data_IF_322518950870
#
_entry.id   IF_322518950870
#
_cell.length_a   1.000
_cell.length_b   1.000
_cell.length_c   1.000
_cell.angle_alpha   90.00
_cell.angle_beta   90.00
_cell.angle_gamma   90.00
#
_symmetry.space_group_name_H-M   'P 1'
#
loop_
_entity.id
_entity.type
_entity.pdbx_description
1 polymer ?
#
# COMPACT_ATOMS: atom_id res chain seq x y z
N UNK A 1 -40.62 75.24 33.36
CA UNK A 1 -40.38 75.67 31.91
C UNK A 1 -38.81 76.31 32.04
N UNK A 2 -38.10 76.09 30.63
CA UNK A 2 -36.74 76.26 30.65
C UNK A 2 -35.53 75.33 30.77
N UNK A 3 -35.06 75.58 29.88
CA UNK A 3 -34.74 75.32 28.62
C UNK A 3 -33.11 75.25 28.46
N UNK A 4 -32.64 74.18 27.43
CA UNK A 4 -31.17 74.52 26.76
C UNK A 4 -29.98 74.21 27.68
N UNK A 5 -28.94 73.48 26.71
CA UNK A 5 -27.70 74.17 25.81
C UNK A 5 -26.67 73.08 26.22
N UNK A 6 -25.86 72.43 26.11
CA UNK A 6 -24.73 72.83 25.45
C UNK A 6 -23.29 72.72 26.24
N UNK A 7 -22.55 71.92 26.19
CA UNK A 7 -20.56 71.67 25.28
C UNK A 7 -20.15 70.85 26.07
N UNK A 8 -19.19 69.93 25.50
CA UNK A 8 -18.24 69.70 24.69
C UNK A 8 -16.41 70.35 25.42
N UNK A 9 -16.28 69.20 25.90
CA UNK A 9 -14.73 69.19 25.53
C UNK A 9 -14.00 68.13 25.95
N UNK A 10 -13.10 68.09 24.17
CA UNK A 10 -12.24 66.55 24.17
C UNK A 10 -11.14 66.38 25.10
N UNK A 11 -10.37 65.47 25.77
CA UNK A 11 -9.07 64.51 26.03
C UNK A 11 -8.67 63.11 25.61
N UNK A 12 -7.68 63.40 24.42
CA UNK A 12 -6.79 62.35 24.25
C UNK A 12 -7.05 60.82 24.43
N UNK A 13 -6.51 60.31 22.82
CA UNK A 13 -6.13 59.11 22.65
C UNK A 13 -5.06 58.57 23.12
N UNK A 14 -4.93 57.61 24.16
CA UNK A 14 -3.90 56.64 24.00
C UNK A 14 -3.52 55.74 23.20
N UNK A 15 -2.65 55.78 21.87
CA UNK A 15 -2.46 54.16 21.43
C UNK A 15 -2.15 52.91 22.49
N UNK A 16 -3.34 52.20 22.20
CA UNK A 16 -2.70 51.00 22.43
C UNK A 16 -2.48 49.77 21.40
N UNK A 17 -1.17 50.12 21.78
CA UNK A 17 -0.72 48.69 20.56
C UNK A 17 -1.32 47.37 20.89
N UNK A 18 -2.57 47.32 20.21
CA UNK A 18 -2.85 45.81 20.04
C UNK A 18 -1.52 44.62 19.39
N UNK A 19 -0.85 43.96 20.08
CA UNK A 19 -0.15 43.16 19.93
C UNK A 19 -1.01 41.86 20.19
N UNK A 20 -1.86 41.73 18.60
CA UNK A 20 -2.48 40.35 18.63
C UNK A 20 -2.12 39.15 19.26
N UNK A 21 -2.79 38.38 20.35
CA UNK A 21 -2.38 37.45 20.93
C UNK A 21 -2.04 36.20 19.64
N UNK A 22 -1.06 35.80 19.98
CA UNK A 22 -0.24 34.75 18.54
C UNK A 22 -0.84 33.94 19.78
N UNK A 23 -2.13 33.18 18.74
CA UNK A 23 -2.39 32.12 19.17
C UNK A 23 -1.70 30.76 19.35
N UNK A 24 -1.05 30.59 20.86
CA UNK A 24 -0.08 29.54 21.84
C UNK A 24 -0.57 28.15 21.30
N UNK A 25 -0.70 27.55 19.91
CA UNK A 25 -1.81 25.85 20.12
C UNK A 25 -0.77 25.30 21.62
N UNK A 26 -1.57 24.82 21.91
CA UNK A 26 -1.39 23.29 22.54
C UNK A 26 -0.68 22.24 22.11
N UNK A 27 0.46 21.91 23.05
CA UNK A 27 0.96 20.82 22.60
C UNK A 27 0.40 19.57 21.84
N UNK A 28 -0.75 19.55 22.20
CA UNK A 28 -2.11 18.47 21.50
C UNK A 28 -2.28 19.13 20.39
N UNK A 29 -2.64 20.32 19.87
CA UNK A 29 -3.04 21.15 18.31
C UNK A 29 -1.59 20.96 17.67
N UNK A 30 -0.59 21.42 18.18
CA UNK A 30 1.09 20.73 17.59
C UNK A 30 0.80 19.76 17.15
N UNK A 31 0.96 18.56 17.86
CA UNK A 31 1.08 17.18 17.45
C UNK A 31 0.14 16.85 16.68
N UNK A 32 -1.29 16.78 16.59
CA UNK A 32 -1.74 17.05 15.45
C UNK A 32 -1.57 17.71 13.96
N UNK A 33 -1.14 19.30 14.35
CA UNK A 33 -1.00 19.42 13.19
C UNK A 33 0.34 19.28 12.30
N UNK A 34 1.46 18.77 13.05
CA UNK A 34 2.71 17.80 12.86
C UNK A 34 2.54 16.42 12.27
N UNK A 35 1.62 15.83 12.45
CA UNK A 35 0.47 15.01 11.93
C UNK A 35 -0.04 14.81 10.83
N UNK A 36 -0.84 15.80 10.59
CA UNK A 36 -1.74 16.16 9.09
C UNK A 36 -0.67 16.94 8.51
N UNK A 37 0.32 17.44 8.51
CA UNK A 37 1.44 18.36 7.20
C UNK A 37 2.26 16.77 6.78
N UNK A 38 2.37 16.41 7.82
CA UNK A 38 3.26 14.62 7.40
C UNK A 38 2.44 14.10 6.11
N UNK A 39 0.56 13.89 7.22
CA UNK A 39 0.14 12.86 5.81
C UNK A 39 -0.11 13.60 4.68
N UNK A 40 -0.30 14.87 4.53
CA UNK A 40 0.27 15.40 3.21
C UNK A 40 0.97 15.04 2.55
N UNK A 41 2.35 15.03 3.21
CA UNK A 41 3.65 15.44 2.29
C UNK A 41 3.47 13.54 2.04
N UNK A 42 3.16 12.78 3.02
CA UNK A 42 3.27 11.12 1.95
C UNK A 42 2.67 11.10 0.98
N UNK A 43 1.03 11.64 1.08
CA UNK A 43 0.46 11.66 -0.04
C UNK A 43 0.63 12.33 -1.08
N UNK A 44 1.24 13.23 -1.30
CA UNK A 44 1.94 14.33 -2.02
C UNK A 44 2.67 13.68 -3.01
N UNK A 45 3.88 12.98 -2.29
CA UNK A 45 4.76 12.09 -2.57
C UNK A 45 4.24 10.39 -3.09
N UNK A 46 3.20 10.09 -2.41
CA UNK A 46 2.08 8.85 -3.21
C UNK A 46 1.87 9.57 -4.45
N UNK A 47 1.23 10.67 -4.62
CA UNK A 47 0.79 10.83 -6.13
C UNK A 47 0.98 11.57 -6.72
N UNK A 48 2.25 11.88 -6.48
CA UNK A 48 3.68 12.46 -7.59
C UNK A 48 4.31 10.96 -8.47
N UNK A 49 4.25 10.19 -7.77
CA UNK A 49 4.96 8.84 -8.42
C UNK A 49 3.88 7.61 -8.98
N UNK A 50 2.39 7.99 -8.99
CA UNK A 50 1.64 7.62 -9.91
C UNK A 50 1.20 8.40 -10.86
N UNK A 51 1.65 7.37 -12.10
CA UNK A 51 1.22 7.88 -13.68
C UNK A 51 -0.51 8.00 -13.94
N UNK A 52 -0.77 8.96 -13.42
CA UNK A 52 -2.44 9.36 -13.97
C UNK A 52 -3.04 8.81 -14.89
N UNK A 53 -2.64 8.47 -15.82
CA UNK A 53 -3.28 7.90 -17.30
C UNK A 53 -3.30 6.55 -17.31
N UNK A 54 -2.20 6.00 -16.34
CA UNK A 54 -2.45 3.80 -15.89
C UNK A 54 -2.89 3.47 -14.91
N UNK A 55 -3.50 2.50 -15.14
CA UNK A 55 -4.06 1.78 -13.67
C UNK A 55 -3.36 1.27 -13.21
N UNK A 56 -3.61 0.68 -11.38
CA UNK A 56 -2.52 -0.32 -11.13
C UNK A 56 -2.59 -1.67 -11.66
N UNK A 57 -3.56 -2.09 -12.16
CA UNK A 57 -3.70 -3.34 -13.12
C UNK A 57 -2.43 -2.93 -13.99
N UNK A 58 -2.62 -1.83 -15.32
CA UNK A 58 -1.55 -2.45 -16.05
C UNK A 58 -0.29 -2.17 -15.57
N UNK A 59 -0.13 -1.12 -14.74
CA UNK A 59 1.39 -1.63 -13.79
C UNK A 59 1.56 -2.75 -13.26
N UNK A 60 1.18 -2.99 -12.55
CA UNK A 60 1.20 -4.12 -12.15
C UNK A 60 1.67 -5.56 -13.36
N UNK A 61 1.30 -5.57 -14.02
CA UNK A 61 1.26 -6.25 -15.71
C UNK A 61 2.18 -5.98 -16.29
N UNK A 62 2.97 -4.75 -16.38
CA UNK A 62 4.36 -4.80 -16.77
C UNK A 62 5.29 -5.07 -15.80
N UNK A 63 5.16 -4.76 -14.50
CA UNK A 63 5.97 -5.12 -13.67
C UNK A 63 6.28 -6.52 -13.36
N UNK A 64 5.00 -7.65 -13.85
CA UNK A 64 4.72 -9.37 -13.87
C UNK A 64 5.24 -9.68 -15.39
N UNK A 65 5.46 -8.61 -16.55
CA UNK A 65 6.12 -8.86 -17.68
C UNK A 65 4.61 -9.78 -18.80
N UNK A 66 3.42 -9.34 -18.12
CA UNK A 66 2.34 -9.45 -18.77
C UNK A 66 1.71 -8.91 -20.12
N UNK A 67 1.94 -7.55 -20.17
CA UNK A 67 2.16 -6.04 -20.51
C UNK A 67 3.46 -6.23 -21.09
N UNK A 68 3.09 -5.16 -22.82
CA UNK A 68 4.33 -4.87 -22.93
C UNK A 68 4.79 -3.23 -22.19
N UNK A 69 6.25 -2.69 -22.04
CA UNK A 69 6.46 -1.64 -21.49
C UNK A 69 6.46 -0.27 -21.69
N UNK A 70 6.29 -0.60 -23.51
CA UNK A 70 5.14 0.96 -23.71
C UNK A 70 4.15 0.52 -24.70
N UNK A 71 2.95 1.71 -24.94
CA UNK A 71 2.15 1.81 -26.25
C UNK A 71 3.08 1.60 -27.09
N UNK A 72 2.53 0.26 -28.58
CA UNK A 72 2.96 0.19 -29.37
C UNK A 72 1.92 0.89 -30.19
N UNK A 73 2.17 1.69 -31.28
CA UNK A 73 0.95 2.30 -31.83
C UNK A 73 0.89 1.12 -32.87
N UNK A 74 -0.67 0.65 -32.95
CA UNK A 74 -1.49 0.12 -34.17
C UNK A 74 -1.50 -1.86 -33.17
N UNK A 75 -0.90 -2.08 -32.25
CA UNK A 75 -1.09 -3.22 -31.40
C UNK A 75 -1.58 -2.80 -30.21
N UNK A 76 -2.85 -4.11 -30.45
CA UNK A 76 -3.56 -3.95 -29.14
C UNK A 76 -2.78 -3.88 -28.24
N UNK A 77 -2.61 -2.92 -26.61
CA UNK A 77 -2.29 -2.88 -25.99
C UNK A 77 -2.70 -4.68 -25.08
N UNK A 78 -3.42 -5.01 -25.27
CA UNK A 78 -3.55 -6.64 -25.04
C UNK A 78 -3.16 -7.83 -26.04
N UNK A 79 -2.48 -8.97 -25.82
CA UNK A 79 -2.51 -10.26 -26.47
C UNK A 79 -2.73 -10.91 -25.41
N UNK A 80 -3.40 -11.70 -25.51
CA UNK A 80 -3.93 -12.98 -24.56
C UNK A 80 -3.26 -13.71 -24.42
N UNK A 81 -2.94 -14.03 -22.78
CA UNK A 81 -1.71 -14.79 -22.53
C UNK A 81 -2.11 -16.13 -22.21
N UNK A 82 -1.37 -17.21 -22.62
CA UNK A 82 -1.17 -18.74 -22.22
C UNK A 82 -0.70 -18.33 -20.65
N UNK A 83 -1.29 -19.09 -19.62
CA UNK A 83 -1.02 -19.22 -18.43
C UNK A 83 0.28 -20.58 -17.92
N UNK A 84 0.32 -21.53 -19.25
CA UNK A 84 1.00 -22.32 -19.23
C UNK A 84 2.31 -21.93 -19.63
N UNK A 85 2.55 -20.40 -20.55
CA UNK A 85 3.43 -20.33 -20.98
C UNK A 85 4.00 -19.18 -20.05
N UNK A 86 5.69 -18.85 -19.98
CA UNK A 86 6.40 -17.73 -19.36
C UNK A 86 5.83 -16.87 -19.88
N UNK A 87 6.23 -15.50 -19.09
CA UNK A 87 5.39 -14.00 -19.52
C UNK A 87 6.53 -13.91 -20.99
N UNK A 88 5.63 -13.58 -21.57
CA UNK A 88 6.72 -12.79 -22.87
C UNK A 88 6.96 -11.35 -22.93
N UNK A 89 6.52 -11.04 -21.74
CA UNK A 89 7.97 -9.49 -21.87
C UNK A 89 8.66 -9.48 -20.74
N UNK A 90 9.62 -8.91 -20.97
CA UNK A 90 10.40 -8.00 -20.01
C UNK A 90 10.06 -7.82 -18.73
N UNK A 91 10.25 -8.53 -17.50
CA UNK A 91 9.60 -7.34 -16.20
C UNK A 91 10.35 -6.05 -16.01
N UNK A 92 9.55 -4.88 -15.65
CA UNK A 92 9.83 -3.67 -15.50
C UNK A 92 10.68 -3.88 -14.25
N UNK A 93 11.52 -2.46 -14.58
CA UNK A 93 12.60 -1.67 -13.21
C UNK A 93 13.15 -3.35 -12.78
N UNK A 94 13.37 -4.48 -13.21
CA UNK A 94 13.61 -5.31 -12.57
C UNK A 94 13.78 -5.29 -10.93
N UNK A 95 11.74 -4.96 -10.45
CA UNK A 95 12.10 -5.43 -8.83
C UNK A 95 11.26 -6.09 -8.32
N UNK A 96 11.18 -6.36 -6.80
CA UNK A 96 10.44 -6.63 -6.33
C UNK A 96 9.20 -6.26 -5.90
N UNK A 97 8.24 -7.15 -5.86
CA UNK A 97 7.05 -6.98 -5.33
C UNK A 97 7.23 -6.87 -3.90
N UNK A 98 6.75 -6.01 -2.98
CA UNK A 98 6.52 -6.14 -1.68
C UNK A 98 4.85 -5.71 -0.69
N UNK A 99 4.36 -6.42 -0.26
CA UNK A 99 2.95 -6.47 -0.06
C UNK A 99 3.25 -6.20 1.63
N UNK A 100 2.38 -5.16 2.19
CA UNK A 100 2.65 -4.50 3.34
C UNK A 100 1.34 -4.62 4.01
N UNK A 101 0.97 -5.13 5.49
CA UNK A 101 0.18 -4.97 6.41
C UNK A 101 0.15 -4.53 7.45
N UNK A 102 -0.14 -3.25 8.17
CA UNK A 102 0.44 -3.07 9.75
C UNK A 102 -0.66 -2.71 10.42
N UNK A 103 -0.82 -3.92 11.83
CA UNK A 103 -2.07 -3.78 12.53
C UNK A 103 -1.45 -2.99 13.71
N UNK A 104 -2.53 -2.41 14.96
CA UNK A 104 -2.42 -1.54 15.98
C UNK A 104 -3.55 -1.62 16.34
N UNK A 105 -3.55 -1.70 17.53
CA UNK A 105 -4.48 -0.89 19.09
C UNK A 105 -4.95 -0.03 18.73
N UNK A 106 -6.53 -0.56 18.88
CA UNK A 106 -7.53 0.34 19.13
C UNK A 106 -8.13 0.49 20.44
N UNK A 107 -8.42 1.26 20.68
CA UNK A 107 -9.12 1.80 22.14
C UNK A 107 -10.47 2.42 21.89
N UNK A 108 -11.51 1.94 22.22
CA UNK A 108 -13.08 2.29 22.09
C UNK A 108 -13.32 2.84 20.31
N UNK A 109 -12.72 1.81 19.85
CA UNK A 109 -13.01 1.97 18.31
C UNK A 109 -12.41 3.06 17.67
N UNK A 110 -11.44 3.59 17.90
CA UNK A 110 -10.10 4.45 17.32
C UNK A 110 -8.90 3.91 17.49
N UNK A 111 -8.40 3.79 16.74
CA UNK A 111 -6.44 3.68 16.38
C UNK A 111 -5.96 4.42 17.47
N UNK A 112 -5.34 4.08 18.48
CA UNK A 112 -4.38 4.72 18.94
C UNK A 112 -3.07 5.44 18.58
N UNK A 113 -3.09 6.76 18.45
CA UNK A 113 -2.26 7.12 17.28
C UNK A 113 -0.53 7.67 17.98
N UNK A 114 -0.44 6.26 18.18
CA UNK A 114 1.26 6.66 19.39
C UNK A 114 2.16 5.40 18.85
N UNK A 115 3.25 5.36 18.72
CA UNK A 115 3.96 4.79 18.55
C UNK A 115 4.35 3.64 19.02
N UNK A 116 3.30 3.60 20.23
CA UNK A 116 3.33 2.14 21.19
C UNK A 116 2.41 1.34 21.04
N UNK A 117 1.22 1.86 19.56
CA UNK A 117 -0.28 1.47 19.16
C UNK A 117 0.19 -0.10 18.22
N UNK A 118 0.97 0.41 16.99
CA UNK A 118 1.53 -1.01 16.76
C UNK A 118 2.02 -1.95 17.16
N UNK A 119 1.21 -2.88 17.00
CA UNK A 119 1.62 -4.62 17.03
C UNK A 119 2.21 -5.37 16.51
N UNK A 120 1.87 -5.98 14.81
CA UNK A 120 2.05 -6.46 13.89
C UNK A 120 2.30 -5.94 12.88
N UNK A 121 3.39 -6.27 12.21
CA UNK A 121 3.93 -5.83 11.10
C UNK A 121 3.86 -7.16 10.40
N UNK A 122 2.74 -7.33 8.91
CA UNK A 122 3.53 -8.36 7.76
C UNK A 122 4.14 -7.97 6.74
N UNK A 123 5.13 -8.93 6.20
CA UNK A 123 5.62 -8.39 4.78
C UNK A 123 5.59 -9.59 4.04
N UNK A 124 5.01 -9.83 2.96
CA UNK A 124 5.29 -10.66 1.92
C UNK A 124 5.98 -10.42 0.25
N UNK A 125 6.64 -10.70 0.00
CA UNK A 125 7.86 -10.77 -0.73
C UNK A 125 7.46 -11.36 -1.73
N UNK A 126 7.79 -11.45 -3.39
CA UNK A 126 8.03 -12.30 -4.69
C UNK A 126 8.66 -11.11 -5.34
N UNK A 127 10.05 -11.88 -5.61
CA UNK A 127 11.20 -11.37 -6.64
C UNK A 127 10.63 -11.37 -8.22
N UNK A 128 10.43 -10.92 -8.73
CA UNK A 128 10.24 -10.96 -9.89
C UNK A 128 11.79 -11.61 -11.18
N UNK A 129 12.48 -11.91 -10.69
CA UNK A 129 13.72 -12.73 -10.93
C UNK A 129 13.58 -14.44 -10.73
N UNK A 130 12.48 -14.49 -9.55
CA UNK A 130 11.98 -16.08 -9.41
C UNK A 130 10.97 -16.43 -10.46
N UNK A 131 10.66 -15.50 -11.02
CA UNK A 131 9.59 -15.87 -11.98
C UNK A 131 9.89 -16.10 -13.28
N UNK A 132 11.29 -15.51 -13.75
CA UNK A 132 11.69 -15.63 -15.17
C UNK A 132 11.72 -17.01 -15.54
N UNK A 133 11.26 -16.95 -17.04
CA UNK A 133 11.21 -18.29 -17.35
C UNK A 133 9.60 -19.60 -16.78
N UNK A 134 9.57 -19.09 -15.53
CA UNK A 134 8.20 -19.57 -15.15
C UNK A 134 6.86 -19.54 -15.67
N UNK A 135 6.05 -20.60 -16.04
CA UNK A 135 4.52 -20.07 -16.47
C UNK A 135 3.63 -19.93 -15.40
N UNK A 136 2.76 -18.93 -15.10
CA UNK A 136 2.21 -18.47 -14.09
C UNK A 136 1.55 -19.63 -13.64
N UNK A 137 1.35 -20.42 -14.59
CA UNK A 137 -0.19 -21.32 -14.40
C UNK A 137 -1.56 -20.94 -14.21
N UNK A 138 -2.65 -21.88 -14.17
CA UNK A 138 -4.15 -21.28 -13.66
C UNK A 138 -4.25 -20.43 -12.50
N UNK A 139 -5.07 -19.21 -12.71
CA UNK A 139 -4.72 -18.33 -11.37
C UNK A 139 -3.88 -18.09 -10.70
N UNK A 140 -2.30 -18.13 -11.43
CA UNK A 140 -0.87 -17.85 -11.16
C UNK A 140 -0.40 -18.71 -10.21
N UNK A 141 -1.21 -19.89 -9.73
CA UNK A 141 -0.47 -21.11 -8.76
C UNK A 141 1.04 -20.99 -8.91
N UNK A 142 1.57 -21.11 -9.87
CA UNK A 142 3.03 -21.47 -9.80
C UNK A 142 4.14 -20.11 -9.25
N UNK A 143 3.21 -18.80 -9.49
CA UNK A 143 3.78 -17.60 -9.18
C UNK A 143 3.77 -17.23 -7.35
N UNK A 144 2.00 -18.15 -6.80
CA UNK A 144 2.15 -17.85 -6.07
C UNK A 144 2.91 -18.88 -4.95
N UNK A 145 3.40 -19.80 -5.21
CA UNK A 145 4.35 -20.47 -4.81
C UNK A 145 5.93 -19.93 -4.53
N UNK A 146 6.18 -19.11 -5.45
CA UNK A 146 7.60 -17.97 -4.80
C UNK A 146 7.06 -17.06 -4.02
N UNK A 147 6.04 -16.79 -3.37
CA UNK A 147 6.06 -15.43 -2.36
C UNK A 147 6.29 -16.23 -1.01
N UNK A 148 7.35 -15.16 -0.41
CA UNK A 148 7.59 -15.34 1.12
C UNK A 148 6.89 -14.66 1.78
N UNK A 149 6.13 -15.11 3.02
CA UNK A 149 5.31 -14.09 3.55
C UNK A 149 6.36 -14.16 4.81
N UNK A 150 6.23 -13.10 5.87
CA UNK A 150 7.12 -12.69 7.35
C UNK A 150 5.84 -11.83 8.03
N UNK A 151 6.09 -12.55 9.73
CA UNK A 151 5.05 -11.46 10.23
C UNK A 151 5.58 -11.83 11.20
N UNK A 152 5.85 -10.39 11.83
CA UNK A 152 6.36 -9.66 13.16
C UNK A 152 5.64 -9.44 14.19
N UNK A 153 5.43 -9.51 15.53
CA UNK A 153 4.67 -9.24 16.62
C UNK A 153 5.55 -8.72 17.44
N UNK A 154 5.31 -7.06 17.95
CA UNK A 154 6.17 -6.71 18.46
C UNK A 154 5.28 -6.80 20.26
N UNK A 155 6.68 -7.11 20.88
CA UNK A 155 6.60 -7.74 22.09
C UNK A 155 6.24 -6.43 23.24
N UNK A 156 6.82 -5.31 22.99
CA UNK A 156 6.63 -4.37 24.26
C UNK A 156 5.01 -3.95 24.65
N UNK A 157 4.37 -3.92 24.05
CA UNK A 157 2.98 -3.11 23.96
C UNK A 157 2.19 -4.25 24.09
N UNK A 158 1.91 -5.66 24.05
CA UNK A 158 1.10 -6.64 23.32
C UNK A 158 0.15 -7.39 24.05
N UNK A 159 0.72 -6.84 25.51
CA UNK A 159 0.29 -7.10 27.06
C UNK A 159 -1.24 -7.97 27.13
N UNK A 160 -2.13 -7.62 26.08
CA UNK A 160 -3.55 -7.95 26.50
C UNK A 160 -4.09 -9.04 25.12
N UNK A 161 -3.28 -8.96 24.32
CA UNK A 161 -4.15 -10.36 23.19
C UNK A 161 -3.14 -10.97 22.17
N UNK A 162 -2.71 -12.00 21.98
CA UNK A 162 -1.98 -13.18 21.01
C UNK A 162 -2.62 -12.46 19.73
N UNK A 163 -1.71 -12.63 18.64
CA UNK A 163 -1.70 -12.43 17.64
C UNK A 163 -2.87 -13.84 16.77
N UNK A 164 -3.43 -12.95 15.90
CA UNK A 164 -4.59 -14.47 15.54
C UNK A 164 -2.77 -15.76 14.73
N UNK A 165 -3.59 -16.73 14.01
CA UNK A 165 -2.45 -17.60 13.78
C UNK A 165 -2.08 -17.25 12.39
N UNK A 166 -1.20 -16.76 12.41
CA UNK A 166 0.03 -16.63 10.75
C UNK A 166 -0.09 -18.09 10.04
N UNK A 167 -0.75 -18.17 9.42
CA UNK A 167 -1.10 -19.33 8.40
C UNK A 167 0.21 -19.44 6.96
N UNK A 168 0.93 -18.58 7.10
CA UNK A 168 1.74 -19.17 6.31
C UNK A 168 3.39 -18.83 6.44
N UNK A 169 4.02 -19.20 7.77
CA UNK A 169 5.04 -19.74 8.44
C UNK A 169 5.01 -19.52 10.25
N UNK A 170 5.77 -18.87 9.99
CA UNK A 170 6.02 -18.91 11.95
C UNK A 170 6.06 -17.47 12.23
N UNK A 171 5.37 -16.33 13.42
CA UNK A 171 5.29 -15.51 13.99
C UNK A 171 6.57 -14.80 14.64
N UNK A 172 7.41 -14.09 14.41
CA UNK A 172 8.34 -14.00 14.64
C UNK A 172 8.48 -12.12 15.59
N UNK A 173 9.15 -12.61 16.70
CA UNK A 173 8.89 -11.52 17.85
C UNK A 173 10.27 -11.05 17.75
N UNK A 174 9.53 -9.31 17.29
CA UNK A 174 10.82 -8.18 17.62
C UNK A 174 9.96 -6.98 19.20
N UNK A 175 11.76 -7.09 19.04
CA UNK A 175 11.41 -5.64 19.98
C UNK A 175 11.19 -4.39 19.57
N UNK A 176 10.60 -3.57 19.92
CA UNK A 176 10.47 -2.03 19.28
C UNK A 176 11.37 -1.57 19.29
N UNK A 177 12.61 -1.76 20.38
CA UNK A 177 13.86 -0.67 20.21
C UNK A 177 14.59 -0.73 19.42
N UNK A 178 14.85 -2.58 18.32
CA UNK A 178 15.23 -3.18 17.39
C UNK A 178 14.58 -2.84 16.13
N UNK A 179 13.19 -2.95 15.92
CA UNK A 179 11.82 -2.69 14.91
C UNK A 179 12.54 -1.78 13.79
N UNK A 180 13.06 -0.48 14.28
CA UNK A 180 13.31 0.19 12.97
C UNK A 180 14.54 -0.26 11.99
N UNK A 181 15.47 -0.58 12.73
CA UNK A 181 17.13 -1.23 11.89
C UNK A 181 16.10 -2.43 11.12
N UNK A 182 15.95 -3.66 11.95
CA UNK A 182 15.27 -4.87 11.47
C UNK A 182 14.61 -4.28 10.35
N UNK A 183 13.49 -3.53 10.32
CA UNK A 183 12.00 -3.59 9.50
C UNK A 183 12.81 -2.30 8.30
N UNK A 184 13.78 -1.69 8.40
CA UNK A 184 14.53 -1.31 7.32
C UNK A 184 15.53 -2.03 6.44
N UNK A 185 16.21 -3.34 7.13
CA UNK A 185 16.54 -4.21 6.57
C UNK A 185 15.96 -5.14 5.77
N UNK A 186 14.73 -5.72 6.01
CA UNK A 186 13.85 -6.21 5.53
C UNK A 186 13.14 -5.68 3.83
N UNK A 187 13.31 -3.92 4.05
CA UNK A 187 13.10 -3.44 2.79
C UNK A 187 14.17 -3.21 1.65
N UNK A 188 15.07 -3.54 2.29
CA UNK A 188 17.04 -3.23 1.89
C UNK A 188 16.78 -5.01 1.21
N UNK A 189 16.75 -5.13 0.11
CA UNK A 189 16.96 -6.27 -0.64
C UNK A 189 18.57 -6.45 -1.49
N UNK A 190 19.32 -7.02 -1.18
CA UNK A 190 20.72 -6.20 -2.24
C UNK A 190 20.43 -6.76 -3.44
N UNK A 191 20.72 -5.63 -4.13
CA UNK A 191 21.49 -5.94 -5.58
C UNK A 191 22.66 -6.98 -5.86
N UNK A 192 22.18 -8.48 -5.99
CA UNK A 192 23.30 -9.68 -6.00
C UNK A 192 23.56 -9.32 -7.55
N UNK A 193 25.03 -8.85 -7.57
CA UNK A 193 25.33 -9.05 -8.59
C UNK A 193 25.29 -10.25 -9.69
N UNK A 194 25.20 -9.95 -11.26
CA UNK A 194 24.71 -11.49 -11.51
C UNK A 194 25.72 -12.66 -11.20
N UNK A 195 25.06 -13.70 -10.46
CA UNK A 195 25.92 -14.58 -10.45
C UNK A 195 26.04 -15.69 -11.67
N UNK A 196 27.27 -14.89 -12.57
CA UNK A 196 28.02 -15.78 -13.09
C UNK A 196 29.18 -15.18 -14.11
N UNK A 197 30.14 -15.81 -12.85
CA UNK A 197 31.41 -15.42 -13.46
C UNK A 197 32.43 -14.66 -13.09
N UNK A 198 31.97 -13.62 -12.79
CA UNK A 198 32.72 -12.06 -12.05
C UNK A 198 33.22 -11.73 -11.49
N UNK A 199 34.33 -12.27 -10.70
CA UNK A 199 35.30 -12.67 -9.68
C UNK A 199 35.36 -10.89 -9.14
N UNK A 200 34.95 -11.03 -7.60
CA UNK A 200 35.08 -9.48 -6.71
C UNK A 200 36.55 -8.71 -7.33
N UNK A 201 37.57 -9.17 -7.65
CA UNK A 201 38.67 -8.64 -8.17
C UNK A 201 38.44 -8.09 -9.48
N UNK A 202 37.93 -8.84 -10.70
CA UNK A 202 37.15 -7.77 -12.06
C UNK A 202 36.43 -6.46 -11.38
N UNK A 203 35.56 -6.55 -10.17
CA UNK A 203 34.17 -5.59 -10.13
C UNK A 203 35.44 -4.75 -9.44
N UNK A 204 36.59 -4.84 -8.67
CA UNK A 204 37.42 -3.84 -8.71
C UNK A 204 38.05 -3.64 -9.17
N UNK A 205 38.79 -4.10 -10.22
CA UNK A 205 39.40 -3.24 -11.55
C UNK A 205 38.87 -2.56 -11.85
N UNK A 206 37.41 -3.02 -12.80
CA UNK A 206 36.53 -1.57 -13.19
C UNK A 206 36.39 -0.84 -12.73
N UNK A 207 36.21 -1.11 -11.38
CA UNK A 207 35.95 0.55 -10.45
C UNK A 207 37.13 1.24 -10.18
N UNK A 208 38.24 0.90 -10.12
CA UNK A 208 39.62 1.76 -10.06
C UNK A 208 39.89 2.00 -11.25
N UNK A 209 39.28 1.38 -12.77
CA UNK A 209 39.21 2.20 -14.28
C UNK A 209 38.48 3.36 -14.35
N UNK A 210 37.41 3.34 -13.77
CA UNK A 210 36.24 4.17 -14.02
C UNK A 210 36.20 5.50 -12.77
N UNK A 211 37.40 5.00 -12.16
CA UNK A 211 38.24 6.58 -11.32
C UNK A 211 37.44 6.06 -10.02
N UNK A 212 36.23 5.53 -9.54
CA UNK A 212 35.33 5.47 -8.19
C UNK A 212 37.25 5.00 -6.90
N UNK A 213 37.21 6.06 -6.38
CA UNK A 213 37.86 5.98 -4.86
C UNK A 213 37.33 4.99 -4.11
N UNK A 214 37.44 4.13 -3.27
CA UNK A 214 37.51 4.10 -2.03
C UNK A 214 36.68 4.49 -1.09
N UNK A 215 35.60 4.75 -0.64
CA UNK A 215 35.14 5.45 0.41
C UNK A 215 35.45 4.24 1.40
N UNK A 216 36.02 5.05 2.88
CA UNK A 216 36.32 4.63 4.20
C UNK A 216 35.51 4.23 5.19
N UNK A 217 34.05 4.22 4.30
CA UNK A 217 32.66 4.02 4.93
C UNK A 217 32.56 2.48 3.38
N UNK A 218 32.48 1.16 3.81
CA UNK A 218 32.27 0.46 2.67
C UNK A 218 30.17 1.48 1.81
N UNK A 219 30.27 1.30 0.61
CA UNK A 219 29.69 2.15 -0.10
C UNK A 219 27.87 1.44 0.15
N UNK A 220 27.45 1.89 0.81
CA UNK A 220 25.61 0.79 0.86
C UNK A 220 25.52 0.34 -0.40
N UNK A 221 25.58 -1.33 -0.09
CA UNK A 221 25.46 -2.31 -1.34
C UNK A 221 24.33 -1.46 -1.97
N UNK A 222 24.24 -1.82 -3.21
CA UNK A 222 23.35 -0.98 -4.29
C UNK A 222 21.98 -2.52 -3.52
N UNK A 223 20.46 -1.39 -3.76
CA UNK A 223 19.52 -2.68 -3.61
C UNK A 223 18.90 -2.35 -4.46
N UNK A 224 17.99 -3.61 -4.07
CA UNK A 224 16.90 -3.95 -5.91
C UNK A 224 15.76 -2.67 -5.88
N UNK A 225 15.38 -2.45 -6.83
CA UNK A 225 13.72 -1.87 -6.93
C UNK A 225 12.97 -2.24 -6.56
N UNK A 226 11.94 -1.83 -5.38
CA UNK A 226 10.85 -2.24 -5.15
C UNK A 226 9.77 -1.79 -5.76
N UNK A 227 8.75 -2.37 -5.59
CA UNK A 227 6.99 -2.25 -5.70
C UNK A 227 6.34 -2.18 -4.69
N UNK A 228 5.55 -1.16 -4.00
CA UNK A 228 4.85 -1.64 -3.01
C UNK A 228 3.31 -1.71 -2.99
N UNK A 229 2.84 -3.11 -2.55
CA UNK A 229 1.70 -3.38 -2.60
C UNK A 229 0.75 -3.37 -1.33
N UNK A 230 -0.14 -2.58 -1.33
CA UNK A 230 -1.15 -2.81 -0.42
C UNK A 230 -2.51 -2.54 -0.40
N UNK A 231 -3.35 -2.59 0.61
CA UNK A 231 -5.07 -2.56 0.13
C UNK A 231 -5.38 -1.42 1.29
N UNK A 232 -5.42 -0.23 0.84
CA UNK A 232 -5.45 0.75 1.63
C UNK A 232 -3.99 1.40 1.94
N UNK A 233 -3.01 1.46 1.33
CA UNK A 233 -1.58 1.48 1.34
C UNK A 233 -1.14 2.71 2.18
N UNK A 234 -1.81 3.50 2.11
CA UNK A 234 -1.64 5.04 3.09
C UNK A 234 -1.32 4.74 4.41
N UNK A 235 -2.50 3.91 4.83
CA UNK A 235 -2.20 4.00 6.69
C UNK A 235 -0.92 3.36 6.84
N UNK A 236 -0.78 1.49 6.12
CA UNK A 236 0.45 1.31 6.44
C UNK A 236 1.72 2.17 6.66
N UNK A 237 1.76 2.45 5.37
CA UNK A 237 2.63 3.48 5.16
C UNK A 237 2.89 4.89 6.31
N UNK A 238 2.18 5.52 6.45
CA UNK A 238 2.03 5.84 7.77
C UNK A 238 2.35 5.56 9.04
N UNK A 239 2.00 4.35 9.02
CA UNK A 239 2.33 3.46 10.35
C UNK A 239 3.91 3.38 10.80
N UNK A 240 4.31 2.77 9.25
CA UNK A 240 5.82 2.20 9.22
C UNK A 240 7.19 3.53 9.63
N UNK A 241 6.34 4.53 8.80
CA UNK A 241 7.22 5.87 8.59
C UNK A 241 7.05 6.35 10.10
N UNK A 242 5.94 6.85 10.91
CA UNK A 242 5.74 7.98 11.90
C UNK A 242 5.52 6.81 12.98
N UNK A 243 4.73 5.36 12.88
CA UNK A 243 4.97 5.12 14.08
C UNK A 243 5.86 4.11 14.64
N UNK A 244 6.74 3.35 13.39
CA UNK A 244 7.83 2.55 13.93
C UNK A 244 9.19 3.05 13.20
N UNK A 245 9.27 4.37 12.84
CA UNK A 245 10.49 4.82 12.59
C UNK A 245 11.01 4.28 11.56
N UNK A 246 10.52 3.62 10.42
CA UNK A 246 10.42 2.82 9.31
C UNK A 246 10.36 3.32 7.95
N UNK A 247 11.34 4.33 7.22
CA UNK A 247 11.05 4.80 6.30
C UNK A 247 11.64 4.37 4.73
N UNK A 248 10.39 3.38 4.30
CA UNK A 248 10.59 2.72 3.31
C UNK A 248 11.34 3.07 2.01
N UNK A 249 10.97 4.38 1.92
CA UNK A 249 11.91 5.24 0.87
C UNK A 249 13.13 5.57 0.99
N UNK A 250 13.69 5.50 1.90
CA UNK A 250 15.10 5.83 2.66
C UNK A 250 15.41 4.45 2.80
N UNK A 251 14.90 3.24 2.82
CA UNK A 251 15.78 1.95 2.65
C UNK A 251 15.75 1.28 1.13
N UNK A 252 15.44 1.83 0.31
CA UNK A 252 15.31 1.06 -0.73
C UNK A 252 14.40 2.01 -2.03
N UNK A 253 15.05 2.07 -2.97
CA UNK A 253 14.48 2.91 -4.46
C UNK A 253 13.19 2.18 -4.67
N UNK A 254 12.06 2.82 -4.39
CA UNK A 254 10.43 2.38 -4.19
C UNK A 254 10.39 3.22 -5.96
N UNK A 255 9.72 2.39 -6.81
CA UNK A 255 9.39 2.45 -8.37
C UNK A 255 8.11 2.24 -8.76
N UNK A 256 7.51 2.09 -7.68
CA UNK A 256 6.04 1.69 -7.94
C UNK A 256 4.71 1.40 -6.79
N UNK A 257 3.99 1.81 -6.88
CA UNK A 257 2.80 1.78 -6.12
C UNK A 257 1.24 0.57 -6.48
N UNK A 258 1.25 0.10 -5.66
CA UNK A 258 -0.42 -0.80 -6.37
C UNK A 258 -1.53 -0.77 -5.02
N UNK A 259 -2.58 -0.34 -5.25
CA UNK A 259 -3.54 -0.80 -3.98
C UNK A 259 -4.61 -1.18 -4.27
N UNK A 260 -4.35 -2.90 -4.33
CA UNK A 260 -5.34 -3.24 -4.47
C UNK A 260 -6.40 -3.08 -4.34
N UNK A 261 -7.06 -2.08 -3.25
CA UNK A 261 -8.32 -1.82 -2.91
C UNK A 261 -8.87 -1.13 -3.98
N UNK A 262 -8.24 0.50 -4.74
CA UNK A 262 -8.65 0.99 -5.85
C UNK A 262 -8.48 0.03 -6.89
N UNK A 263 -7.34 -0.94 -7.16
CA UNK A 263 -7.49 -1.81 -8.67
C UNK A 263 -8.82 -2.77 -8.86
N UNK A 264 -9.10 -3.12 -7.13
CA UNK A 264 -10.50 -3.96 -7.29
C UNK A 264 -11.32 -3.16 -7.86
N UNK A 265 -11.80 -2.40 -6.67
CA UNK A 265 -13.08 -1.30 -7.31
C UNK A 265 -12.89 -0.35 -9.07
N UNK A 266 -11.35 -0.48 -9.57
CA UNK A 266 -11.56 0.10 -11.16
C UNK A 266 -12.07 -1.38 -11.71
N UNK A 267 -11.57 -2.76 -11.29
CA UNK A 267 -12.28 -4.07 -11.83
C UNK A 267 -13.50 -4.12 -11.70
N UNK A 268 -14.24 -3.41 -10.90
CA UNK A 268 -15.60 -3.87 -10.89
C UNK A 268 -15.87 -4.96 -9.47
N UNK A 269 -14.98 -4.97 -8.67
CA UNK A 269 -14.67 -5.85 -7.94
C UNK A 269 -15.33 -5.57 -6.17
N UNK A 270 -15.34 -6.68 -5.52
CA UNK A 270 -15.41 -6.25 -4.05
C UNK A 270 -14.10 -5.49 -3.48
N UNK A 271 -14.02 -4.10 -3.07
CA UNK A 271 -12.95 -3.54 -1.91
C UNK A 271 -12.36 -3.88 -0.92
N UNK A 272 -13.25 -5.06 -0.39
CA UNK A 272 -12.76 -5.42 1.17
C UNK A 272 -11.98 -6.80 1.06
N UNK A 273 -10.39 -6.96 1.27
CA UNK A 273 -9.49 -8.13 1.01
C UNK A 273 -10.31 -9.57 1.48
N UNK A 274 -10.90 -9.42 2.34
CA UNK A 274 -11.70 -10.88 2.69
C UNK A 274 -12.60 -11.36 1.06
N UNK A 275 -13.82 -10.44 0.94
CA UNK A 275 -14.44 -10.40 -0.19
C UNK A 275 -13.81 -10.64 -1.22
N UNK A 276 -12.89 -10.27 -1.68
CA UNK A 276 -11.50 -10.20 -2.68
C UNK A 276 -11.07 -11.23 -2.93
N UNK A 277 -10.38 -11.78 -1.80
CA UNK A 277 -9.96 -12.80 -1.71
C UNK A 277 -10.94 -14.17 -1.97
N UNK A 278 -11.93 -14.52 -1.33
CA UNK A 278 -12.97 -14.83 -1.63
C UNK A 278 -13.30 -15.51 -2.64
N UNK A 279 -13.82 -14.31 -3.69
CA UNK A 279 -13.86 -14.07 -4.90
C UNK A 279 -13.17 -15.22 -5.87
N UNK A 280 -11.82 -14.87 -5.85
CA UNK A 280 -10.45 -15.99 -6.08
C UNK A 280 -10.46 -17.21 -5.80
N UNK A 281 -11.29 -17.76 -4.98
CA UNK A 281 -11.43 -19.06 -4.00
C UNK A 281 -10.17 -19.29 -3.18
N UNK A 282 -9.37 -18.28 -2.74
CA UNK A 282 -8.66 -18.67 -1.67
C UNK A 282 -8.48 -18.47 -0.23
N UNK A 283 -9.77 -18.49 -0.06
CA UNK A 283 -10.46 -18.89 1.31
C UNK A 283 -10.09 -18.44 2.26
N UNK A 284 -9.63 -17.00 2.86
CA UNK A 284 -9.16 -16.25 3.72
C UNK A 284 -8.97 -16.70 5.14
N UNK A 285 -8.18 -16.86 5.89
CA UNK A 285 -8.02 -17.81 7.49
C UNK A 285 -7.43 -16.66 7.96
N UNK A 286 -8.14 -16.56 8.81
CA UNK A 286 -7.25 -15.84 10.13
C UNK A 286 -6.86 -14.39 9.74
N UNK A 287 -7.80 -13.65 8.96
CA UNK A 287 -7.87 -12.16 8.84
C UNK A 287 -7.40 -10.92 9.72
N UNK A 288 -6.88 -10.39 10.23
CA UNK A 288 -6.60 -9.38 10.87
C UNK A 288 -5.31 -9.78 11.94
N UNK A 289 -4.49 -10.69 11.13
CA UNK A 289 -3.00 -11.04 11.15
C UNK A 289 -2.23 -10.47 10.37
N UNK A 290 -1.37 -9.14 10.58
CA UNK A 290 -0.98 -8.84 9.17
C UNK A 290 -0.33 -9.45 8.57
N UNK A 291 0.71 -10.68 8.71
CA UNK A 291 1.34 -11.41 7.97
C UNK A 291 0.06 -12.45 7.11
N UNK A 292 -0.98 -12.92 7.56
CA UNK A 292 -1.83 -13.17 6.69
C UNK A 292 -2.33 -11.91 5.51
N UNK A 293 -2.43 -10.63 5.84
CA UNK A 293 -3.23 -9.89 5.45
C UNK A 293 -2.00 -9.33 4.14
N UNK A 294 -0.80 -9.19 4.47
CA UNK A 294 0.11 -8.61 3.32
C UNK A 294 -0.09 -10.12 2.22
N UNK A 295 -0.04 -11.02 3.06
CA UNK A 295 -0.24 -12.93 1.68
C UNK A 295 -1.09 -13.04 1.31
N UNK A 296 -2.40 -12.47 1.28
CA UNK A 296 -3.42 -11.91 0.76
C UNK A 296 -3.79 -10.69 -0.15
N UNK A 297 -2.83 -9.99 0.26
CA UNK A 297 -2.60 -8.63 -0.62
C UNK A 297 -1.84 -9.05 -1.65
N UNK A 298 -1.09 -10.15 -1.70
CA UNK A 298 0.35 -9.70 -2.27
C UNK A 298 -0.44 -11.16 -3.18
N UNK A 299 -1.49 -12.08 -3.01
CA UNK A 299 -1.81 -13.19 -3.69
C UNK A 299 -2.96 -12.99 -5.02
N UNK A 300 -3.96 -11.60 -4.08
CA UNK A 300 -5.21 -11.68 -5.18
C UNK A 300 -4.66 -10.59 -6.31
N UNK A 301 -3.41 -9.71 -6.38
CA UNK A 301 -3.38 -8.94 -7.35
C UNK A 301 -2.25 -9.98 -8.32
N UNK A 302 -1.89 -10.79 -8.01
CA UNK A 302 -1.17 -11.89 -9.20
C UNK A 302 -1.91 -12.66 -9.73
N UNK A 303 -3.24 -13.43 -9.38
CA UNK A 303 -4.24 -13.80 -9.85
C UNK A 303 -5.07 -12.95 -10.60
N UNK A 304 -5.46 -11.44 -10.16
CA UNK A 304 -6.18 -10.39 -11.10
C UNK A 304 -5.21 -10.24 -12.70
N UNK A 305 -4.12 -10.45 -11.92
CA UNK A 305 -3.00 -10.23 -13.43
C UNK A 305 -2.98 -10.92 -14.37
N UNK A 306 -2.96 -12.12 -13.73
CA UNK A 306 -3.21 -13.36 -14.89
C UNK A 306 -4.37 -13.76 -15.40
N UNK A 307 -5.78 -13.73 -14.90
CA UNK A 307 -6.46 -13.81 -15.43
C UNK A 307 -6.86 -12.67 -16.28
N UNK A 308 -6.44 -11.20 -16.46
CA UNK A 308 -6.99 -10.39 -16.63
C UNK A 308 -5.79 -10.10 -18.35
N UNK A 309 -4.85 -10.88 -17.90
CA UNK A 309 -3.84 -11.30 -18.97
C UNK A 309 -4.55 -12.25 -20.21
N UNK A 310 -5.30 -13.45 -19.60
CA UNK A 310 -5.55 -14.51 -20.20
C UNK A 310 -6.96 -14.38 -20.75
N UNK A 311 -7.66 -13.41 -20.38
CA UNK A 311 -8.92 -13.21 -20.99
C UNK A 311 -9.42 -11.99 -21.54
N UNK A 312 -8.06 -10.65 -21.29
CA UNK A 312 -8.36 -9.62 -21.63
C UNK A 312 -9.86 -8.91 -20.68
N UNK A 313 -9.48 -7.06 -21.29
CA UNK A 313 -10.36 -6.56 -20.15
C UNK A 313 -11.98 -6.89 -20.27
N UNK A 314 -12.62 -7.99 -21.09
CA UNK A 314 -14.00 -7.94 -21.06
C UNK A 314 -14.11 -8.92 -20.12
N UNK A 315 -13.40 -9.82 -19.31
CA UNK A 315 -14.40 -11.07 -18.37
C UNK A 315 -12.93 -11.30 -17.78
N UNK A 316 -13.05 -10.64 -16.42
CA UNK A 316 -12.32 -11.58 -14.98
C UNK A 316 -13.92 -12.51 -15.18
N UNK A 317 -13.93 -13.31 -15.04
CA UNK A 317 -14.73 -14.02 -14.80
C UNK A 317 -16.03 -13.76 -13.72
N UNK A 318 -16.78 -13.37 -13.60
CA UNK A 318 -17.80 -12.79 -12.70
C UNK A 318 -18.43 -14.12 -11.67
N UNK A 319 -17.79 -14.56 -10.84
CA UNK A 319 -17.88 -15.32 -9.93
C UNK A 319 -19.41 -14.69 -9.15
N UNK A 320 -20.51 -15.51 -9.40
CA UNK A 320 -21.86 -14.90 -9.35
C UNK A 320 -21.77 -15.07 -7.29
N UNK A 321 -22.16 -14.48 -6.58
CA UNK A 321 -22.35 -14.33 -5.52
C UNK A 321 -22.91 -15.30 -4.50
N UNK A 322 -23.87 -16.08 -5.72
CA UNK A 322 -24.85 -17.33 -4.50
C UNK A 322 -24.01 -17.97 -4.04
N UNK A 323 -22.74 -18.11 -4.17
CA UNK A 323 -21.71 -19.41 -3.51
C UNK A 323 -21.79 -18.81 -1.96
N UNK A 324 -22.10 -17.42 -1.89
CA UNK A 324 -21.87 -17.10 -0.42
C UNK A 324 -23.15 -16.59 0.28
N UNK A 325 -23.45 -17.50 1.49
CA UNK A 325 -25.43 -17.66 2.01
C UNK A 325 -25.64 -16.33 2.29
N UNK A 326 -26.76 -15.86 1.60
CA UNK A 326 -27.58 -15.09 2.17
C UNK A 326 -27.69 -13.40 3.01
N UNK A 327 -26.71 -12.96 3.53
CA UNK A 327 -26.45 -12.21 4.70
C UNK A 327 -26.16 -10.52 4.15
N UNK A 328 -25.38 -10.48 2.83
CA UNK A 328 -25.11 -9.08 2.17
C UNK A 328 -26.02 -8.82 1.04
N UNK A 329 -27.10 -9.10 0.41
CA UNK A 329 -28.35 -9.50 -0.49
C UNK A 329 -29.17 -8.30 0.34
N UNK A 330 -29.60 -7.57 1.37
CA UNK A 330 -30.11 -6.78 1.87
C UNK A 330 -29.62 -5.70 2.54
N UNK A 331 -27.84 -5.22 2.00
CA UNK A 331 -27.55 -4.18 2.54
C UNK A 331 -27.31 -3.43 0.78
N UNK A 332 -27.56 -3.88 -0.31
CA UNK A 332 -27.50 -3.31 -1.34
C UNK A 332 -29.04 -3.20 -1.82
N UNK A 333 -29.68 -3.55 -1.68
CA UNK A 333 -31.33 -3.04 -1.59
C UNK A 333 -31.87 -1.21 -0.70
N UNK A 334 -30.89 -1.04 0.52
CA UNK A 334 -31.17 -0.08 0.46
C UNK A 334 -30.15 1.11 0.02
N UNK A 335 -29.76 0.80 -0.33
CA UNK A 335 -28.69 2.03 -1.45
C UNK A 335 -28.97 2.18 -2.52
N UNK A 336 -30.13 1.44 -3.36
CA UNK A 336 -30.79 1.63 -4.76
C UNK A 336 -31.44 2.66 -4.71
N UNK A 337 -32.75 2.45 -3.27
CA UNK A 337 -34.43 2.78 -3.32
C UNK A 337 -34.05 3.91 -2.49
N UNK A 338 -33.23 4.44 -2.16
CA UNK A 338 -32.98 6.05 -1.37
C UNK A 338 -33.01 7.38 -2.09
N UNK A 339 -33.90 7.29 -3.57
CA UNK A 339 -34.39 8.50 -4.28
C UNK A 339 -35.24 8.10 -5.45
N UNK A 340 -36.70 8.09 -4.52
CA UNK A 340 -37.96 8.37 -5.76
C UNK A 340 -38.48 9.16 -4.58
N UNK A 341 -38.48 10.21 -4.89
CA UNK A 341 -40.32 11.01 -4.28
C UNK A 341 -41.13 10.37 -4.87
N UNK A 342 -41.97 10.12 -3.49
CA UNK A 342 -43.51 9.59 -3.47
C UNK A 342 -44.27 11.01 -4.17
N UNK A 343 -44.24 11.37 -5.16
CA UNK A 343 -45.37 12.31 -5.98
C UNK A 343 -46.06 11.70 -7.08
N UNK A 344 -47.11 11.78 -6.98
CA UNK A 344 -48.65 11.67 -7.99
C UNK A 344 -49.10 10.28 -8.43
N UNK A 345 -50.15 10.17 -8.41
CA UNK A 345 -51.79 9.75 -9.22
C UNK A 345 -51.78 8.48 -8.94
N UNK A 346 -52.81 8.12 -7.91
CA UNK A 346 -53.81 6.80 -8.34
C UNK A 346 -54.44 7.57 -9.59
N UNK A 347 -54.90 6.38 -10.47
CA UNK A 347 -56.25 6.13 -11.01
C UNK A 347 -57.49 5.19 -10.83
N UNK A 348 -58.75 5.53 -10.40
CA UNK A 348 -59.39 4.83 -10.39
C UNK A 348 -59.84 3.03 -11.09
N UNK A 349 -60.20 2.21 -10.02
CA UNK A 349 -61.61 1.76 -10.44
C UNK A 349 -61.83 0.85 -9.32
#
# INVERSE_FOLDING_TARGET
MNSRSARSTSSIATQSSHEEPVLVLSKEQRRKRDQDARLSMLKDRLYEQLDKTTTDMLHLNRYLGLQAPRKIPGISDFTAHNPSRPAPYPFLSDAVLVAVDVEGNMVSGKRVKSHHSVTEVGVSVLDTRDLVSLPPGTKACNWLEKIRSRHFYITKWSRKKRPRKFMFGISELIDIETTPDFLTSVFRIPLEPPSAGFSASVWGGIAQLLGFRRPLLEPERPTRNIVLIGHGTYNDLYNLNVLLNCDVYAAAPVVGHIDTSVMAVDEGLPASLEELATEFELSPENLHNAGNDAAYTMRVPLIMAVLRAEFGMRALPYFPPWRYGLRDARRRRRLVNGNLDDSVAQPAQ
#
